data_IF_805292512190
#
_entry.id   IF_805292512190
#
_cell.length_a   1.000
_cell.length_b   1.000
_cell.length_c   1.000
_cell.angle_alpha   90.00
_cell.angle_beta   90.00
_cell.angle_gamma   90.00
#
_symmetry.space_group_name_H-M   'P 1'
#
loop_
_entity.id
_entity.type
_entity.pdbx_description
1 polymer ?
#
# COMPACT_ATOMS: atom_id res chain seq x y z
N UNK A 1 9.76 8.48 -13.89
CA UNK A 1 9.54 7.30 -14.62
C UNK A 1 10.42 5.93 -14.83
N UNK A 2 11.17 6.12 -14.69
CA UNK A 2 12.15 4.96 -14.12
C UNK A 2 11.97 3.96 -13.28
N UNK A 3 11.67 4.76 -12.12
CA UNK A 3 11.48 4.05 -10.64
C UNK A 3 10.14 2.88 -10.89
N UNK A 4 9.35 3.04 -11.38
CA UNK A 4 7.87 2.29 -11.88
C UNK A 4 8.34 1.11 -12.05
N UNK A 5 9.19 0.99 -13.25
CA UNK A 5 9.77 -0.28 -13.92
C UNK A 5 10.77 -1.23 -13.09
N UNK A 6 11.41 -0.49 -11.84
CA UNK A 6 12.02 -1.03 -11.36
C UNK A 6 11.70 -1.55 -10.12
N UNK A 7 10.00 -0.91 -9.62
CA UNK A 7 9.81 -1.20 -8.38
C UNK A 7 8.87 -2.38 -9.03
N UNK A 8 8.62 -2.58 -10.33
CA UNK A 8 7.44 -3.83 -11.10
C UNK A 8 8.32 -5.17 -11.25
N UNK A 9 9.54 -4.56 -11.08
CA UNK A 9 10.73 -5.90 -11.34
C UNK A 9 10.85 -6.54 -9.81
N UNK A 10 11.10 -5.89 -9.39
CA UNK A 10 11.71 -6.44 -7.46
C UNK A 10 10.25 -6.46 -7.01
N UNK A 11 8.79 -6.35 -7.40
CA UNK A 11 7.55 -7.20 -6.69
C UNK A 11 7.76 -8.07 -7.00
N UNK A 12 7.67 -8.62 -8.99
CA UNK A 12 7.66 -9.71 -9.46
C UNK A 12 8.97 -10.67 -8.61
N UNK A 13 10.10 -10.52 -8.37
CA UNK A 13 11.17 -10.76 -7.54
C UNK A 13 10.45 -11.16 -6.12
N UNK A 14 9.39 -10.64 -5.91
CA UNK A 14 9.13 -10.97 -4.26
C UNK A 14 8.47 -11.79 -4.40
N UNK A 15 7.31 -11.78 -5.34
CA UNK A 15 6.03 -12.43 -5.61
C UNK A 15 6.67 -14.01 -6.09
N UNK A 16 8.01 -13.83 -6.78
CA UNK A 16 8.24 -15.21 -7.04
C UNK A 16 8.89 -16.21 -5.79
N UNK A 17 9.52 -15.12 -4.71
CA UNK A 17 10.45 -15.64 -3.45
C UNK A 17 9.04 -16.12 -2.98
N UNK A 18 7.74 -15.40 -2.75
CA UNK A 18 7.01 -15.87 -2.16
C UNK A 18 5.39 -17.19 -2.10
N UNK A 19 6.19 -17.70 -4.23
CA UNK A 19 5.45 -18.30 -4.43
C UNK A 19 3.94 -17.83 -4.73
N UNK A 20 3.97 -16.16 -4.83
CA UNK A 20 2.63 -16.24 -5.03
C UNK A 20 2.23 -15.76 -6.59
N UNK A 21 0.85 -15.99 -6.59
CA UNK A 21 0.46 -15.44 -8.06
C UNK A 21 0.09 -14.30 -7.91
N UNK A 22 0.57 -13.04 -8.20
CA UNK A 22 -0.05 -11.56 -8.11
C UNK A 22 -1.61 -11.56 -9.18
N UNK A 23 -1.41 -12.24 -10.31
CA UNK A 23 -2.88 -12.19 -11.05
C UNK A 23 -4.09 -12.80 -9.99
N UNK A 24 -3.97 -13.57 -9.27
CA UNK A 24 -4.67 -14.41 -8.06
C UNK A 24 -5.25 -13.12 -7.46
N UNK A 25 -5.10 -11.91 -7.36
CA UNK A 25 -5.29 -10.96 -5.78
C UNK A 25 -5.46 -9.56 -6.78
N UNK A 26 -6.68 -8.91 -6.04
CA UNK A 26 -6.73 -7.23 -6.40
C UNK A 26 -6.01 -6.77 -5.98
N UNK A 27 -5.15 -5.34 -6.56
CA UNK A 27 -4.61 -4.67 -5.83
C UNK A 27 -5.34 -3.08 -6.08
N UNK A 28 -5.64 -2.92 -4.94
CA UNK A 28 -6.40 -1.44 -4.35
C UNK A 28 -5.25 -0.28 -4.77
N UNK A 29 -4.47 -0.17 -4.44
CA UNK A 29 -3.78 1.10 -4.46
C UNK A 29 -1.91 0.94 -4.33
N UNK A 30 -1.33 1.64 -4.69
CA UNK A 30 0.34 1.50 -4.74
C UNK A 30 0.47 2.99 -4.05
N UNK A 31 1.80 2.83 -3.43
CA UNK A 31 2.51 3.66 -2.14
C UNK A 31 3.85 4.01 -2.08
N UNK A 32 4.11 5.36 -2.33
CA UNK A 32 5.44 6.22 -2.20
C UNK A 32 5.69 6.01 -0.99
N UNK A 33 7.04 6.30 -0.64
CA UNK A 33 7.65 6.65 0.19
C UNK A 33 8.65 8.15 -0.13
N UNK A 34 8.96 8.86 0.90
CA UNK A 34 9.23 10.27 0.72
C UNK A 34 10.03 10.31 2.19
N UNK A 35 11.76 10.91 1.79
CA UNK A 35 12.04 11.03 3.44
C UNK A 35 12.34 12.15 3.38
N UNK A 36 12.12 13.45 2.80
CA UNK A 36 11.43 14.70 3.08
C UNK A 36 10.42 15.32 2.83
N UNK A 37 9.91 16.25 3.70
CA UNK A 37 8.67 17.25 3.45
C UNK A 37 8.83 17.43 1.90
N UNK A 38 9.79 17.92 1.63
CA UNK A 38 9.87 18.87 0.32
C UNK A 38 9.22 17.84 -1.07
N UNK A 39 10.14 16.81 -0.92
CA UNK A 39 9.86 15.39 -1.84
C UNK A 39 8.15 15.40 -1.67
N UNK A 40 7.73 14.62 -0.79
CA UNK A 40 6.27 15.00 -0.41
C UNK A 40 5.37 16.11 -0.98
N UNK A 41 6.11 17.00 -1.32
CA UNK A 41 5.19 18.16 -1.71
C UNK A 41 5.64 17.90 -3.00
N UNK A 42 6.39 17.93 -4.03
CA UNK A 42 6.76 17.84 -5.36
C UNK A 42 5.77 16.29 -5.80
N UNK A 43 5.93 15.59 -4.96
CA UNK A 43 4.91 14.54 -5.55
C UNK A 43 3.24 15.14 -5.32
N UNK A 44 2.95 15.84 -4.33
CA UNK A 44 1.50 16.04 -4.20
C UNK A 44 1.14 16.85 -5.68
N UNK A 45 2.25 18.01 -6.58
CA UNK A 45 2.09 18.77 -6.84
C UNK A 45 1.51 17.57 -8.32
N UNK A 46 2.77 16.99 -8.56
CA UNK A 46 2.66 16.02 -9.57
C UNK A 46 1.54 15.17 -10.05
N UNK A 47 0.99 15.03 -8.43
CA UNK A 47 -0.15 13.96 -8.87
C UNK A 47 -1.12 14.99 -9.06
N UNK A 48 -1.45 16.14 -8.36
CA UNK A 48 -2.40 16.83 -8.96
C UNK A 48 -2.60 17.23 -10.44
N UNK A 49 -1.75 17.47 -11.31
CA UNK A 49 -1.83 17.24 -12.32
C UNK A 49 -2.07 15.80 -13.15
N UNK A 50 -2.52 14.93 -13.01
CA UNK A 50 -3.00 13.82 -13.51
C UNK A 50 -3.72 12.91 -12.96
N UNK A 51 -4.19 13.88 -11.59
CA UNK A 51 -5.58 13.17 -10.79
C UNK A 51 -5.81 14.27 -9.96
N UNK A 52 -6.93 13.54 -9.39
CA UNK A 52 -7.06 14.48 -8.12
C UNK A 52 -7.25 13.72 -6.13
N UNK A 53 -7.23 14.66 -5.63
CA UNK A 53 -6.97 14.35 -4.02
C UNK A 53 -8.68 13.92 -3.75
N UNK A 54 -8.31 12.78 -3.22
CA UNK A 54 -9.62 11.94 -2.74
C UNK A 54 -9.75 11.79 -1.56
N UNK A 55 -8.40 12.05 -0.76
CA UNK A 55 -8.72 12.13 1.07
C UNK A 55 -7.20 12.37 1.49
N UNK A 56 -7.22 13.13 2.65
CA UNK A 56 -6.32 13.60 3.46
C UNK A 56 -7.08 13.04 4.65
N UNK A 57 -5.38 12.45 5.65
CA UNK A 57 -6.04 12.20 6.91
C UNK A 57 -4.69 12.03 7.74
N UNK A 58 -4.64 12.19 9.07
CA UNK A 58 -3.44 12.46 9.37
C UNK A 58 -3.75 10.65 10.35
N UNK A 59 -2.48 9.67 10.41
CA UNK A 59 -2.42 8.61 10.38
C UNK A 59 -0.68 8.22 11.28
N UNK A 60 -0.65 8.19 12.05
CA UNK A 60 0.43 7.83 13.27
C UNK A 60 1.17 9.11 13.06
N UNK A 61 0.41 9.81 13.32
CA UNK A 61 1.57 11.53 13.40
C UNK A 61 1.81 12.41 11.97
N UNK A 62 1.29 11.92 10.85
CA UNK A 62 1.84 12.21 9.57
C UNK A 62 0.58 12.57 8.63
N UNK A 63 0.84 13.31 8.01
CA UNK A 63 -0.21 13.26 6.82
C UNK A 63 -0.30 12.59 5.84
N UNK A 64 -1.52 11.59 5.11
CA UNK A 64 -1.22 10.52 4.15
C UNK A 64 -2.25 11.05 3.15
N UNK A 65 -2.21 11.30 2.35
CA UNK A 65 -3.14 11.47 0.62
C UNK A 65 -2.58 10.47 0.20
N UNK A 66 -4.49 10.47 -0.68
CA UNK A 66 -4.75 9.22 -1.33
C UNK A 66 -5.35 10.08 -2.39
N UNK A 67 -4.79 9.72 -3.53
CA UNK A 67 -4.92 10.39 -5.51
C UNK A 67 -5.68 9.90 -6.19
N UNK A 68 -6.65 9.73 -6.90
CA UNK A 68 -7.28 9.47 -8.11
C UNK A 68 -6.78 9.78 -9.31
N UNK A 69 -6.28 9.05 -10.08
CA UNK A 69 -5.40 9.03 -11.33
C UNK A 69 -6.79 9.66 -12.23
N UNK A 70 -6.21 10.26 -13.40
CA UNK A 70 -6.85 10.12 -14.54
C UNK A 70 -6.74 9.03 -15.46
N UNK A 71 -5.43 8.66 -15.47
CA UNK A 71 -5.08 7.05 -15.99
C UNK A 71 -4.41 6.31 -14.99
N UNK A 72 -4.93 5.07 -14.85
CA UNK A 72 -4.23 4.19 -14.10
C UNK A 72 -3.05 3.85 -14.51
N UNK A 73 -2.15 3.17 -13.46
CA UNK A 73 -1.14 2.99 -13.88
C UNK A 73 -1.21 1.43 -14.09
N UNK A 74 -0.26 0.97 -14.96
CA UNK A 74 -0.51 -0.75 -15.28
C UNK A 74 1.21 -1.04 -14.12
N UNK A 75 0.80 -1.99 -13.35
CA UNK A 75 1.68 -2.28 -12.34
C UNK A 75 1.50 -3.82 -12.00
N UNK A 76 2.38 -4.95 -12.85
CA UNK A 76 2.44 -6.64 -13.03
C UNK A 76 1.26 -6.51 -13.67
N UNK A 77 -0.19 -7.34 -13.50
CA UNK A 77 -1.02 -7.70 -13.81
C UNK A 77 -1.72 -6.71 -13.86
N UNK A 78 -2.26 -5.44 -12.74
CA UNK A 78 -2.59 -4.71 -12.38
C UNK A 78 -2.64 -3.04 -13.07
N UNK A 79 -4.27 -2.82 -13.24
CA UNK A 79 -4.64 -1.65 -13.26
C UNK A 79 -4.66 -0.82 -11.94
N UNK A 80 -3.87 0.00 -11.67
CA UNK A 80 -4.00 0.85 -10.38
C UNK A 80 -4.49 2.65 -10.81
N UNK A 81 -5.42 3.04 -10.10
CA UNK A 81 -5.77 4.52 -10.73
C UNK A 81 -5.71 5.17 -8.92
N UNK A 82 -5.30 4.07 -7.74
CA UNK A 82 -5.29 4.72 -6.71
C UNK A 82 -3.47 4.86 -6.32
N UNK A 83 -3.42 6.40 -5.59
CA UNK A 83 -1.99 6.38 -5.34
C UNK A 83 -2.14 7.16 -3.60
N UNK A 84 -1.42 6.44 -2.98
CA UNK A 84 -0.83 6.39 -1.31
C UNK A 84 0.45 7.49 -1.77
N UNK A 85 0.05 8.66 -0.83
CA UNK A 85 1.39 9.86 -0.34
C UNK A 85 1.49 9.70 0.95
N UNK A 86 2.28 9.14 1.56
CA UNK A 86 2.63 9.47 3.02
C UNK A 86 3.84 10.43 3.29
N UNK A 87 3.35 11.44 3.74
CA UNK A 87 4.74 12.32 4.30
C UNK A 87 5.88 11.66 5.58
N UNK A 88 7.05 11.79 5.66
CA UNK A 88 8.01 11.49 5.91
C UNK A 88 7.47 11.33 7.61
N UNK A 89 7.49 10.48 8.20
CA UNK A 89 7.36 10.34 9.94
C UNK A 89 8.67 10.23 10.72
N UNK A 90 8.55 9.60 11.84
CA UNK A 90 9.99 9.34 12.70
C UNK A 90 10.63 8.36 12.12
N UNK A 91 9.64 6.87 11.52
CA UNK A 91 10.95 5.97 11.16
C UNK A 91 11.33 6.24 9.78
N UNK A 92 12.59 6.21 9.70
CA UNK A 92 13.12 6.30 8.40
C UNK A 92 13.01 4.88 7.78
N UNK A 93 13.24 4.94 6.34
CA UNK A 93 12.87 3.96 5.06
C UNK A 93 14.54 3.74 4.28
N UNK A 94 14.47 2.50 4.36
CA UNK A 94 15.83 2.63 3.48
C UNK A 94 16.33 3.29 1.85
N UNK A 95 14.73 2.96 0.98
CA UNK A 95 14.46 3.82 -0.34
C UNK A 95 13.33 5.29 -0.14
N UNK A 96 13.72 5.94 -1.21
CA UNK A 96 12.17 6.94 -1.59
C UNK A 96 11.91 5.70 -3.08
N UNK A 97 10.43 6.64 -3.05
CA UNK A 97 10.23 6.49 -4.17
C UNK A 97 8.90 5.19 -4.23
N UNK A 98 8.53 4.51 -5.15
CA UNK A 98 7.34 3.16 -5.18
C UNK A 98 8.18 2.15 -4.01
N UNK A 99 7.12 2.42 -3.45
CA UNK A 99 7.63 1.23 -1.93
C UNK A 99 7.08 0.08 -1.79
N UNK A 100 5.13 -0.17 -2.07
CA UNK A 100 4.73 -1.13 -1.70
C UNK A 100 3.10 -0.92 -2.60
N UNK A 101 2.60 -2.43 -2.82
CA UNK A 101 1.06 -2.25 -3.30
C UNK A 101 0.49 -3.34 -2.23
N UNK A 102 -0.91 -2.67 -1.85
CA UNK A 102 -1.67 -3.53 -0.91
C UNK A 102 -2.62 -4.22 -1.13
N UNK A 103 -2.62 -5.68 -1.21
CA UNK A 103 -3.75 -6.54 -1.83
C UNK A 103 -4.95 -6.36 -1.32
N UNK A 104 -6.45 -6.87 -1.85
CA UNK A 104 -7.65 -7.13 -0.71
C UNK A 104 -7.94 -8.35 -0.73
N UNK A 105 -8.09 -8.75 -0.13
CA UNK A 105 -8.16 -10.12 0.68
C UNK A 105 -9.95 -10.05 1.80
N UNK A 106 -10.55 -9.88 0.82
CA UNK A 106 -12.15 -9.74 1.15
C UNK A 106 -12.42 -10.79 2.01
N UNK A 107 -13.52 -10.64 3.29
CA UNK A 107 -13.38 -11.49 4.39
C UNK A 107 -13.62 -10.37 6.26
N UNK A 108 -13.53 -11.54 6.75
CA UNK A 108 -13.92 -11.01 8.14
C UNK A 108 -12.26 -10.31 8.59
N UNK A 109 -12.20 -9.35 8.89
CA UNK A 109 -11.23 -8.40 9.28
C UNK A 109 -10.48 -9.22 10.48
N UNK A 110 -10.85 -9.43 11.93
CA UNK A 110 -10.40 -10.32 12.29
C UNK A 110 -9.39 -11.39 12.20
N UNK A 111 -10.00 -11.91 11.08
CA UNK A 111 -9.00 -12.79 10.45
C UNK A 111 -8.51 -12.63 9.84
N UNK A 112 -8.42 -11.70 9.31
CA UNK A 112 -7.03 -11.51 7.70
C UNK A 112 -5.80 -12.37 8.37
N UNK A 113 -4.66 -11.83 9.40
CA UNK A 113 -3.76 -12.25 10.07
C UNK A 113 -3.41 -13.60 9.47
N UNK A 114 -4.14 -14.37 9.92
CA UNK A 114 -4.24 -16.07 9.74
C UNK A 114 -4.51 -16.35 8.21
N UNK A 115 -5.39 -15.70 7.41
CA UNK A 115 -5.80 -15.53 6.12
C UNK A 115 -5.16 -15.39 5.24
N UNK A 116 -4.27 -14.28 5.61
CA UNK A 116 -3.25 -13.91 4.57
C UNK A 116 -1.88 -14.41 4.61
N UNK A 117 -1.91 -14.89 6.12
CA UNK A 117 -0.33 -16.25 5.90
C UNK A 117 -1.02 -17.28 5.18
N UNK A 118 -1.98 -17.82 5.34
CA UNK A 118 -2.17 -19.29 4.61
C UNK A 118 -2.12 -18.79 3.21
N UNK A 119 -1.76 -17.59 2.51
CA UNK A 119 -1.60 -17.29 0.89
C UNK A 119 -0.05 -17.54 0.90
N UNK A 120 0.79 -17.54 1.91
CA UNK A 120 2.02 -17.78 1.99
C UNK A 120 2.41 -19.56 1.95
N UNK A 121 3.62 -19.42 1.15
CA UNK A 121 4.31 -20.94 1.81
C UNK A 121 5.34 -20.62 3.30
N UNK A 122 5.24 -21.71 3.89
CA UNK A 122 6.19 -21.67 5.17
C UNK A 122 7.46 -21.53 4.62
N UNK A 123 8.07 -21.95 3.79
CA UNK A 123 9.38 -21.95 3.48
C UNK A 123 9.83 -20.41 3.24
N UNK A 124 9.04 -19.78 2.67
CA UNK A 124 8.63 -18.07 2.24
C UNK A 124 9.06 -17.11 3.86
N UNK A 125 8.50 -17.85 4.71
CA UNK A 125 8.03 -16.88 6.09
C UNK A 125 9.46 -17.30 7.01
N UNK A 126 10.28 -17.85 6.28
CA UNK A 126 11.29 -17.99 6.77
C UNK A 126 12.67 -18.36 6.24
N UNK A 127 12.66 -17.87 5.44
CA UNK A 127 13.45 -17.23 4.39
C UNK A 127 14.27 -16.43 4.35
N UNK A 128 15.71 -16.19 4.52
CA UNK A 128 16.62 -14.75 4.80
C UNK A 128 15.92 -13.56 4.16
N UNK A 129 16.38 -12.68 4.67
CA UNK A 129 15.65 -11.46 4.00
C UNK A 129 14.61 -11.26 4.20
N UNK A 130 13.41 -11.75 4.21
CA UNK A 130 11.84 -11.88 4.45
C UNK A 130 11.30 -11.55 5.56
N UNK A 131 10.62 -10.01 5.47
CA UNK A 131 10.27 -9.91 6.83
C UNK A 131 8.37 -9.70 6.94
N UNK A 132 8.41 -10.44 8.43
CA UNK A 132 6.54 -9.92 8.46
C UNK A 132 6.15 -8.46 9.30
N UNK A 133 5.21 -7.99 9.25
CA UNK A 133 4.68 -6.96 9.66
C UNK A 133 3.41 -7.21 10.03
N UNK A 134 2.64 -7.33 11.38
CA UNK A 134 1.81 -6.69 11.69
C UNK A 134 1.05 -5.71 12.05
N UNK A 135 -0.16 -5.22 11.51
CA UNK A 135 0.12 -3.97 11.88
C UNK A 135 -1.49 -3.54 11.82
N UNK A 136 -2.28 -2.63 12.31
CA UNK A 136 -3.94 -1.62 12.11
C UNK A 136 -3.80 -0.45 12.35
N UNK A 137 -3.50 0.24 11.37
CA UNK A 137 -3.59 1.26 10.93
C UNK A 137 -4.48 2.00 11.01
N UNK A 138 -4.91 3.17 11.22
CA UNK A 138 -6.62 3.98 11.52
C UNK A 138 -6.52 5.15 11.45
N UNK A 139 -7.06 5.81 10.56
CA UNK A 139 -6.95 7.28 10.43
C UNK A 139 -8.41 7.74 11.83
N UNK A 140 -7.68 9.16 11.80
CA UNK A 140 -8.76 9.84 12.77
C UNK A 140 -10.04 9.67 13.13
N UNK A 141 -10.89 9.46 12.04
CA UNK A 141 -11.86 9.18 11.12
C UNK A 141 -12.43 7.90 10.57
N UNK A 142 -11.39 7.01 10.36
CA UNK A 142 -12.02 5.79 10.40
C UNK A 142 -12.69 4.87 10.77
N UNK A 143 -13.84 4.33 10.40
CA UNK A 143 -14.70 3.57 11.22
C UNK A 143 -14.43 2.23 10.59
N UNK A 144 -13.86 2.03 9.42
CA UNK A 144 -13.65 0.38 9.50
C UNK A 144 -12.57 -0.34 9.87
N UNK A 145 -12.49 -1.04 10.64
CA UNK A 145 -11.16 -2.08 10.90
C UNK A 145 -10.25 -1.82 9.82
N UNK A 146 -8.94 -2.22 9.74
CA UNK A 146 -7.87 -2.40 8.57
C UNK A 146 -6.35 -2.76 9.14
N UNK A 147 -7.05 -4.30 9.32
CA UNK A 147 -5.52 -5.53 9.82
C UNK A 147 -4.80 -5.41 8.64
N UNK A 148 -3.64 -5.26 8.40
CA UNK A 148 -2.72 -5.25 7.69
C UNK A 148 -1.11 -6.11 7.58
N UNK A 149 -1.44 -7.41 7.02
CA UNK A 149 -0.24 -7.95 6.86
C UNK A 149 0.94 -7.67 5.73
N UNK A 150 2.19 -7.29 6.34
CA UNK A 150 3.23 -6.50 5.24
C UNK A 150 4.08 -7.55 5.16
N UNK A 151 4.49 -8.15 3.89
CA UNK A 151 5.29 -9.19 3.66
C UNK A 151 6.34 -8.12 2.57
N UNK A 152 7.84 -8.21 3.39
CA UNK A 152 9.04 -7.31 2.88
C UNK A 152 10.28 -7.94 2.23
N UNK A 153 11.20 -8.10 1.47
CA UNK A 153 12.25 -8.60 1.44
C UNK A 153 13.61 -7.01 1.42
N UNK A 154 12.81 -6.20 2.04
CA UNK A 154 13.89 -5.15 2.24
C UNK A 154 13.66 -3.76 1.26
N UNK A 155 13.49 -4.15 0.14
CA UNK A 155 13.34 -3.27 -1.38
C UNK A 155 12.37 -2.72 -1.41
N UNK A 156 11.11 -3.92 -1.71
CA UNK A 156 9.71 -3.87 -1.95
C UNK A 156 9.07 -4.66 -0.74
N UNK A 157 7.40 -3.77 -0.81
CA UNK A 157 6.51 -4.35 0.25
C UNK A 157 5.22 -4.48 -0.63
N UNK A 158 4.51 -6.43 -0.22
CA UNK A 158 3.28 -6.58 -0.07
C UNK A 158 2.33 -6.45 0.79
N UNK A 159 1.34 -5.92 1.11
CA UNK A 159 0.36 -5.70 2.18
C UNK A 159 -0.78 -6.35 1.44
N UNK A 160 -1.57 -6.99 2.40
CA UNK A 160 -2.92 -7.86 2.73
C UNK A 160 -4.00 -6.73 3.24
N UNK A 161 -4.64 -6.27 2.87
CA UNK A 161 -5.97 -5.87 3.77
C UNK A 161 -7.05 -6.42 3.28
N UNK A 162 -8.28 -6.41 4.66
CA UNK A 162 -9.38 -6.80 3.88
C UNK A 162 -10.77 -6.33 3.10
N UNK A 163 -10.46 -4.63 3.22
CA UNK A 163 -10.99 -3.45 2.16
C UNK A 163 -10.50 -3.05 1.26
N UNK A 164 -10.93 -2.75 0.37
CA UNK A 164 -10.22 -1.80 -0.58
C UNK A 164 -10.21 -0.51 -0.20
N UNK A 165 -9.36 0.84 0.12
CA UNK A 165 -9.00 2.14 0.56
C UNK A 165 -10.04 2.85 0.39
N UNK A 166 -10.55 2.95 -0.99
CA UNK A 166 -11.95 3.73 -1.23
C UNK A 166 -13.21 3.09 -0.55
N UNK A 167 -13.26 1.66 0.26
CA UNK A 167 -14.18 1.35 1.25
C UNK A 167 -13.58 2.29 2.20
N UNK A 168 -12.99 2.38 2.81
CA UNK A 168 -12.17 3.01 3.94
C UNK A 168 -12.58 4.26 4.21
N UNK A 169 -12.03 5.04 2.90
CA UNK A 169 -12.20 6.26 2.80
C UNK A 169 -13.70 6.73 2.58
N UNK A 170 -14.56 5.79 2.15
CA UNK A 170 -16.63 6.30 1.76
C UNK A 170 -16.66 5.84 3.40
N UNK A 171 -16.15 5.28 4.32
CA UNK A 171 -16.35 4.84 5.84
C UNK A 171 -16.43 6.49 6.33
N UNK A 172 -15.75 6.92 6.29
CA UNK A 172 -14.91 8.20 6.74
C UNK A 172 -16.21 9.68 6.32
N UNK A 173 -16.56 9.26 4.94
CA UNK A 173 -17.35 10.52 4.45
C UNK A 173 -18.77 10.70 4.77
N UNK A 174 -19.16 8.92 5.28
CA UNK A 174 -20.92 8.64 5.51
C UNK A 174 -20.48 9.65 7.30
N UNK A 175 -19.80 9.75 7.89
CA UNK A 175 -19.59 10.52 9.51
C UNK A 175 -19.45 12.02 9.50
N UNK A 176 -19.56 12.26 8.24
CA UNK A 176 -19.93 13.74 7.81
C UNK A 176 -21.09 13.88 7.60
N UNK A 177 -22.22 12.75 7.99
CA UNK A 177 -24.01 13.85 8.10
C UNK A 177 -24.77 13.55 9.07
#
# INVERSE_FOLDING_TARGET
MNDLSRFETELQQLARQLELDLAAFEADHISLRCHQNSTAEQWRTALLTCGSLLSENMINGRPICLFTLHQPLTVGPWRIDCVELPWPGSKHYPHEGWEHVELVLPGDPTTLHPRALACLPDAALTAPGIKLKFSHPQGEHERLPNPTLAVTNGRVTLKFHPYRIQEIVASEQSAGQ
#
